data_IF_129796439021
#
_entry.id   IF_129796439021
#
_cell.length_a   1.000
_cell.length_b   1.000
_cell.length_c   1.000
_cell.angle_alpha   90.00
_cell.angle_beta   90.00
_cell.angle_gamma   90.00
#
_symmetry.space_group_name_H-M   'P 1'
#
loop_
_entity.id
_entity.type
_entity.pdbx_description
1 polymer ?
#
# COMPACT_ATOMS: atom_id res chain seq x y z
N UNK A 1 -18.63 -0.01 -11.97
CA UNK A 1 -17.73 0.32 -12.39
C UNK A 1 -17.79 1.88 -11.83
N UNK A 2 -16.75 3.02 -11.44
CA UNK A 2 -16.97 4.10 -11.42
C UNK A 2 -16.43 5.26 -12.02
N UNK A 3 -16.84 6.10 -12.28
CA UNK A 3 -16.68 7.49 -13.13
C UNK A 3 -16.56 8.51 -12.28
N UNK A 4 -15.54 9.21 -12.62
CA UNK A 4 -15.49 10.38 -11.94
C UNK A 4 -14.56 11.68 -12.49
N UNK A 5 -14.88 13.24 -12.52
CA UNK A 5 -14.62 14.16 -12.94
C UNK A 5 -13.16 14.21 -13.03
N UNK A 6 -12.05 14.60 -13.70
CA UNK A 6 -10.37 15.09 -13.72
C UNK A 6 -10.73 16.60 -14.06
N UNK A 7 -11.74 17.25 -13.78
CA UNK A 7 -12.07 18.50 -14.53
C UNK A 7 -11.93 18.71 -16.00
N UNK A 8 -10.93 19.75 -16.15
CA UNK A 8 -10.61 19.95 -17.94
C UNK A 8 -10.16 18.72 -18.41
N UNK A 9 -9.68 17.73 -17.94
CA UNK A 9 -8.77 16.58 -18.08
C UNK A 9 -9.36 15.33 -18.75
N UNK A 10 -10.92 15.49 -18.69
CA UNK A 10 -12.21 14.48 -18.87
C UNK A 10 -12.81 13.82 -17.78
N UNK A 11 -12.78 12.46 -18.10
CA UNK A 11 -13.15 11.65 -16.91
C UNK A 11 -12.14 10.48 -16.20
N UNK A 12 -12.19 9.83 -15.46
CA UNK A 12 -11.55 8.57 -14.70
C UNK A 12 -12.63 7.61 -14.58
N UNK A 13 -12.46 6.82 -14.90
CA UNK A 13 -12.74 4.86 -14.74
C UNK A 13 -12.61 4.37 -14.41
N UNK A 14 -13.00 3.66 -12.77
CA UNK A 14 -12.23 2.61 -12.22
C UNK A 14 -13.11 1.36 -12.28
N UNK A 15 -12.75 0.70 -13.36
CA UNK A 15 -12.98 -0.78 -13.43
C UNK A 15 -12.99 -1.67 -12.63
N UNK A 16 -13.78 -2.82 -12.22
CA UNK A 16 -13.63 -3.80 -11.34
C UNK A 16 -14.15 -4.72 -11.67
N UNK A 17 -13.79 -5.78 -11.81
CA UNK A 17 -14.34 -6.67 -12.77
C UNK A 17 -13.96 -8.23 -11.45
N UNK A 18 -14.50 -9.59 -12.01
CA UNK A 18 -13.99 -10.73 -11.60
C UNK A 18 -13.28 -11.55 -12.59
N UNK A 19 -11.83 -11.57 -12.29
CA UNK A 19 -11.34 -12.91 -13.27
C UNK A 19 -12.05 -14.22 -13.14
N UNK A 20 -11.40 -15.08 -14.39
CA UNK A 20 -11.56 -16.03 -14.45
C UNK A 20 -11.59 -17.07 -12.88
N UNK A 21 -11.07 -16.38 -12.17
CA UNK A 21 -10.74 -17.15 -10.84
C UNK A 21 -12.09 -17.06 -9.40
N UNK A 22 -12.86 -15.85 -10.29
CA UNK A 22 -13.92 -15.51 -9.37
C UNK A 22 -13.50 -14.06 -8.20
N UNK A 23 -11.59 -14.01 -8.67
CA UNK A 23 -11.33 -12.92 -7.65
C UNK A 23 -11.55 -11.05 -8.12
N UNK A 24 -11.88 -10.36 -7.58
CA UNK A 24 -12.07 -9.10 -7.98
C UNK A 24 -10.66 -8.77 -8.33
N UNK A 25 -10.66 -7.82 -9.54
CA UNK A 25 -9.28 -6.99 -10.37
C UNK A 25 -9.67 -6.36 -11.20
N UNK A 26 -8.65 -5.43 -11.01
CA UNK A 26 -8.77 -3.85 -11.87
C UNK A 26 -8.02 -3.97 -13.59
N UNK A 27 -8.67 -3.89 -14.49
CA UNK A 27 -7.60 -3.90 -15.96
C UNK A 27 -6.71 -2.46 -15.90
N UNK A 28 -7.01 -1.37 -15.14
CA UNK A 28 -6.26 0.02 -14.94
C UNK A 28 -4.92 -0.51 -14.59
N UNK A 29 -4.68 -1.56 -14.04
CA UNK A 29 -3.35 -1.59 -13.22
C UNK A 29 -2.82 -2.84 -13.69
N UNK A 30 -3.66 -3.72 -15.04
CA UNK A 30 -3.11 -5.12 -15.04
C UNK A 30 -3.90 -6.28 -14.82
N UNK A 31 -4.52 -6.18 -14.02
CA UNK A 31 -5.03 -7.00 -13.71
C UNK A 31 -5.20 -7.15 -12.36
N UNK A 32 -4.69 -6.05 -11.52
CA UNK A 32 -4.41 -6.23 -10.13
C UNK A 32 -5.20 -6.67 -9.17
N UNK A 33 -5.01 -7.07 -7.99
CA UNK A 33 -6.34 -7.45 -7.03
C UNK A 33 -6.45 -5.88 -6.56
N UNK A 34 -7.70 -5.96 -6.21
CA UNK A 34 -8.81 -4.91 -5.53
C UNK A 34 -9.36 -5.53 -4.76
N UNK A 35 -9.60 -4.98 -3.42
CA UNK A 35 -9.89 -5.29 -2.11
C UNK A 35 -11.42 -5.74 -2.16
N UNK A 36 -11.90 -6.89 -2.23
CA UNK A 36 -13.09 -7.84 -1.92
C UNK A 36 -13.74 -7.50 -0.92
N UNK A 37 -13.11 -6.65 0.55
CA UNK A 37 -14.05 -6.13 1.52
C UNK A 37 -14.79 -4.99 0.76
N UNK A 38 -13.99 -3.53 0.32
CA UNK A 38 -14.62 -2.60 -0.51
C UNK A 38 -15.30 -2.83 -1.56
N UNK A 39 -15.34 -4.01 -2.31
CA UNK A 39 -16.25 -3.87 -3.18
C UNK A 39 -17.42 -5.02 -2.63
N UNK A 40 -17.16 -5.77 -1.98
CA UNK A 40 -18.33 -6.33 -0.91
C UNK A 40 -19.58 -4.72 -0.37
N UNK A 41 -18.75 -4.11 0.78
CA UNK A 41 -19.26 -2.84 0.54
C UNK A 41 -20.21 -2.07 0.15
N UNK A 42 -19.00 -1.82 -1.74
CA UNK A 42 -20.28 -1.13 -2.36
C UNK A 42 -21.17 -1.81 -2.86
N UNK A 43 -21.38 -3.09 -3.18
CA UNK A 43 -22.36 -3.49 -3.69
C UNK A 43 -23.28 -3.49 -2.11
N UNK A 44 -23.33 -4.02 -1.32
CA UNK A 44 -24.34 -3.83 -0.48
C UNK A 44 -24.69 -2.49 -0.08
N UNK A 45 -23.93 -1.14 -0.07
CA UNK A 45 -24.37 -0.27 0.03
C UNK A 45 -25.57 0.26 -0.58
N UNK A 46 -25.17 -0.21 -2.26
CA UNK A 46 -26.12 0.18 -3.05
C UNK A 46 -27.53 -0.32 -3.04
N UNK A 47 -26.86 -1.28 -2.78
CA UNK A 47 -27.95 -2.60 -3.07
C UNK A 47 -29.31 -2.35 -1.66
N UNK A 48 -28.60 -1.76 -0.52
CA UNK A 48 -29.39 -1.23 0.92
C UNK A 48 -29.93 -0.01 0.80
N UNK A 49 -29.45 0.60 0.05
CA UNK A 49 -29.40 2.06 -0.14
C UNK A 49 -31.27 2.36 -0.53
N UNK A 50 -31.98 3.25 0.43
CA UNK A 50 -33.49 3.76 0.20
C UNK A 50 -33.28 5.15 -0.15
N UNK A 51 -33.88 5.64 -0.85
CA UNK A 51 -34.44 6.59 -1.18
C UNK A 51 -35.63 7.39 -0.14
N UNK A 52 -34.89 8.13 0.56
CA UNK A 52 -35.32 8.61 1.75
C UNK A 52 -36.24 9.88 1.47
N UNK A 53 -35.76 10.85 1.48
CA UNK A 53 -36.08 12.53 1.00
C UNK A 53 -35.99 13.19 0.07
N UNK A 54 -36.86 12.91 -1.10
CA UNK A 54 -37.17 13.36 -2.54
C UNK A 54 -36.37 15.38 -2.51
N UNK A 55 -35.84 15.62 -3.33
CA UNK A 55 -35.14 16.62 -3.52
C UNK A 55 -35.58 17.37 -4.62
N UNK A 56 -35.46 17.27 -5.30
CA UNK A 56 -35.34 18.19 -6.76
C UNK A 56 -35.03 17.65 -7.90
N UNK A 57 -36.21 17.49 -8.86
CA UNK A 57 -36.25 17.26 -10.26
C UNK A 57 -35.45 18.21 -11.25
N UNK A 58 -35.31 19.50 -10.61
CA UNK A 58 -34.77 20.37 -11.44
C UNK A 58 -33.16 20.33 -12.06
N UNK A 59 -32.55 19.86 -13.03
CA UNK A 59 -31.62 19.69 -13.48
C UNK A 59 -30.35 20.90 -12.88
N UNK A 60 -31.10 22.29 -12.83
CA UNK A 60 -30.25 23.57 -12.54
C UNK A 60 -29.47 23.20 -10.89
N UNK A 61 -30.70 22.41 -10.31
CA UNK A 61 -29.45 22.25 -9.10
C UNK A 61 -29.14 21.18 -8.64
N UNK A 62 -29.01 20.20 -10.19
CA UNK A 62 -27.61 19.24 -9.37
C UNK A 62 -26.21 19.69 -9.10
N UNK A 63 -26.21 20.55 -9.70
CA UNK A 63 -24.23 20.93 -9.06
C UNK A 63 -24.22 21.26 -7.29
N UNK A 64 -25.51 21.91 -6.87
CA UNK A 64 -25.19 22.10 -5.53
C UNK A 64 -25.43 21.58 -4.39
N UNK A 65 -26.30 19.92 -4.77
CA UNK A 65 -25.88 18.31 -4.66
C UNK A 65 -24.92 17.89 -5.08
N UNK A 66 -24.00 18.39 -5.56
CA UNK A 66 -22.68 17.45 -6.34
C UNK A 66 -23.04 16.23 -7.35
N UNK A 67 -24.52 15.88 -7.98
CA UNK A 67 -24.90 15.44 -8.60
C UNK A 67 -24.60 15.70 -9.98
N UNK A 68 -24.61 16.63 -10.65
CA UNK A 68 -23.56 17.46 -12.09
C UNK A 68 -23.10 16.00 -12.30
N UNK A 69 -22.84 15.10 -13.11
CA UNK A 69 -22.44 14.54 -14.39
C UNK A 69 -21.26 14.65 -14.11
N UNK A 70 -20.19 13.50 -14.20
CA UNK A 70 -18.92 13.86 -14.44
C UNK A 70 -18.26 14.12 -15.70
N UNK A 71 -18.51 13.83 -16.68
CA UNK A 71 -18.60 14.45 -18.26
C UNK A 71 -18.55 15.72 -17.94
N UNK A 72 -19.56 16.39 -17.40
CA UNK A 72 -20.16 17.79 -17.52
C UNK A 72 -19.14 18.85 -16.21
N UNK A 73 -18.05 18.20 -15.93
CA UNK A 73 -17.35 18.39 -14.61
C UNK A 73 -18.01 18.88 -13.88
N UNK A 74 -18.55 17.86 -13.84
CA UNK A 74 -19.52 17.51 -12.10
C UNK A 74 -18.73 17.03 -11.21
N UNK A 75 -19.32 16.99 -9.79
CA UNK A 75 -18.41 16.45 -8.72
C UNK A 75 -18.91 15.28 -8.64
N UNK A 76 -19.97 14.68 -9.28
CA UNK A 76 -20.60 13.38 -8.77
C UNK A 76 -19.93 12.03 -9.01
N UNK A 77 -19.70 11.32 -8.09
CA UNK A 77 -19.21 9.90 -8.74
C UNK A 77 -20.56 9.02 -8.83
N UNK A 78 -20.11 8.64 -10.95
CA UNK A 78 -21.27 7.88 -11.19
C UNK A 78 -20.30 5.93 -10.87
N UNK A 79 -21.59 5.91 -10.39
CA UNK A 79 -21.46 3.91 -10.22
C UNK A 79 -22.19 3.34 -11.13
N UNK A 80 -21.39 2.42 -11.65
CA UNK A 80 -22.26 1.49 -12.57
C UNK A 80 -22.24 -0.16 -12.17
N UNK A 81 -23.43 -0.63 -12.46
CA UNK A 81 -22.95 -2.52 -12.15
C UNK A 81 -23.61 -3.01 -13.49
N UNK A 82 -23.08 -3.89 -13.56
CA UNK A 82 -22.69 -4.74 -14.76
C UNK A 82 -23.16 -5.90 -14.33
N UNK A 83 -23.70 -7.06 -15.55
CA UNK A 83 -23.85 -8.66 -15.59
C UNK A 83 -23.30 -8.73 -16.77
N UNK A 84 -21.97 -8.82 -17.12
CA UNK A 84 -21.06 -9.42 -18.28
C UNK A 84 -21.18 -7.68 -19.12
N UNK A 85 -21.49 -7.49 -19.90
CA UNK A 85 -21.84 -6.72 -20.69
C UNK A 85 -23.37 -5.54 -20.60
N UNK A 86 -23.84 -6.22 -20.08
CA UNK A 86 -25.10 -5.62 -20.06
C UNK A 86 -25.36 -4.45 -18.39
N UNK A 87 -25.50 -3.58 -18.33
CA UNK A 87 -26.11 -2.57 -17.35
C UNK A 87 -27.33 -3.13 -16.67
N UNK A 88 -26.88 -2.89 -15.36
CA UNK A 88 -27.85 -3.43 -14.56
C UNK A 88 -28.72 -2.35 -13.81
N UNK A 89 -27.39 -1.08 -13.61
CA UNK A 89 -27.83 0.09 -12.51
C UNK A 89 -26.81 1.00 -12.60
N UNK A 90 -27.00 2.30 -12.88
CA UNK A 90 -26.56 3.30 -12.88
C UNK A 90 -27.09 4.41 -11.75
N UNK A 91 -26.10 4.78 -10.88
CA UNK A 91 -26.38 5.59 -9.93
C UNK A 91 -25.62 7.21 -9.80
N UNK A 92 -26.04 7.86 -9.95
CA UNK A 92 -25.29 9.67 -9.54
C UNK A 92 -24.59 9.87 -7.87
N UNK A 93 -23.65 9.71 -7.16
CA UNK A 93 -23.80 10.04 -5.65
C UNK A 93 -23.04 11.53 -6.14
N UNK A 94 -23.48 12.02 -4.93
CA UNK A 94 -23.25 13.60 -4.54
C UNK A 94 -22.66 13.64 -3.23
N UNK A 95 -23.00 14.91 -2.78
CA UNK A 95 -22.81 15.17 -1.79
C UNK A 95 -23.03 14.62 -0.47
N UNK A 96 -21.96 14.54 0.70
CA UNK A 96 -22.41 14.07 2.32
C UNK A 96 -22.82 14.89 2.67
N UNK A 97 -24.03 15.26 3.32
CA UNK A 97 -24.21 16.62 4.21
C UNK A 97 -22.96 16.29 5.80
N UNK A 98 -22.36 17.43 6.05
CA UNK A 98 -21.87 17.07 7.16
C UNK A 98 -21.99 16.57 8.61
N UNK A 99 -23.38 16.65 8.72
CA UNK A 99 -24.09 15.88 9.64
C UNK A 99 -25.23 15.19 9.89
N UNK A 100 -25.41 15.04 8.67
CA UNK A 100 -27.02 13.91 8.17
C UNK A 100 -26.66 12.40 8.40
N UNK A 101 -26.46 11.98 9.95
CA UNK A 101 -26.82 10.55 10.12
C UNK A 101 -28.49 10.69 10.58
N UNK A 102 -29.34 10.22 9.97
CA UNK A 102 -30.83 9.86 10.51
C UNK A 102 -30.83 10.11 11.61
N UNK A 103 -32.32 9.69 12.27
CA UNK A 103 -32.96 9.21 13.48
C UNK A 103 -32.60 7.82 13.82
N UNK A 104 -31.99 7.04 13.23
CA UNK A 104 -31.26 5.92 13.73
C UNK A 104 -30.03 5.80 13.62
N UNK A 105 -29.19 6.52 13.52
CA UNK A 105 -27.86 6.97 12.85
C UNK A 105 -26.97 6.65 11.64
N UNK A 106 -28.10 6.41 10.72
CA UNK A 106 -27.82 6.26 9.64
C UNK A 106 -27.12 7.18 8.91
N UNK A 107 -25.95 6.78 7.95
CA UNK A 107 -25.38 8.11 6.96
C UNK A 107 -26.00 8.34 5.83
N UNK A 108 -26.49 9.58 5.45
CA UNK A 108 -27.56 10.43 4.29
C UNK A 108 -26.29 10.67 3.34
N UNK A 109 -26.84 10.45 2.11
CA UNK A 109 -26.34 10.95 0.93
C UNK A 109 -27.32 11.69 -0.35
N UNK A 110 -27.02 12.43 -0.52
CA UNK A 110 -27.71 12.88 -2.51
C UNK A 110 -27.10 11.83 -3.55
N UNK A 111 -28.17 11.34 -3.91
CA UNK A 111 -27.75 10.62 -4.86
C UNK A 111 -28.84 11.16 -5.50
N UNK A 112 -28.83 10.89 -7.17
CA UNK A 112 -30.00 10.22 -8.29
C UNK A 112 -29.67 8.97 -9.20
N UNK A 113 -30.55 8.40 -9.71
CA UNK A 113 -30.69 7.30 -10.35
C UNK A 113 -30.07 7.89 -12.31
N UNK A 114 -28.78 7.03 -12.28
CA UNK A 114 -28.63 7.68 -13.45
C UNK A 114 -29.35 7.86 -14.81
N UNK A 115 -29.82 9.00 -15.95
CA UNK A 115 -30.66 9.02 -16.60
C UNK A 115 -31.83 9.79 -15.86
N UNK A 116 -31.77 9.68 -14.79
CA UNK A 116 -32.93 10.55 -14.07
C UNK A 116 -32.64 11.63 -13.68
N UNK A 117 -33.41 13.19 -13.26
CA UNK A 117 -33.38 14.25 -12.94
C UNK A 117 -34.08 14.43 -11.76
N UNK A 118 -35.12 13.58 -11.07
CA UNK A 118 -35.65 12.77 -9.78
C UNK A 118 -33.83 13.05 -8.66
N UNK A 119 -33.81 13.73 -8.06
CA UNK A 119 -32.89 13.64 -6.85
C UNK A 119 -33.40 13.27 -5.15
N UNK A 120 -32.76 12.29 -4.80
CA UNK A 120 -32.48 12.10 -3.00
C UNK A 120 -31.94 12.15 -2.31
N UNK A 121 -32.25 12.60 -0.98
CA UNK A 121 -31.48 12.70 0.26
C UNK A 121 -31.61 10.78 0.43
N UNK A 122 -30.73 10.12 0.19
CA UNK A 122 -30.87 8.53 0.80
C UNK A 122 -29.90 8.39 1.72
N UNK A 123 -30.65 7.12 2.58
CA UNK A 123 -29.98 6.96 3.67
C UNK A 123 -29.20 5.26 2.80
N UNK A 124 -27.95 5.65 3.69
CA UNK A 124 -27.21 4.62 3.45
C UNK A 124 -25.40 5.26 3.37
N UNK A 125 -25.08 4.17 3.07
CA UNK A 125 -22.95 4.72 2.51
C UNK A 125 -22.42 3.67 1.45
N UNK A 126 -21.27 4.01 0.71
CA UNK A 126 -21.05 3.16 -0.07
C UNK A 126 -19.40 3.84 -0.21
N UNK A 127 -18.63 3.39 -0.20
CA UNK A 127 -17.20 3.85 -0.81
C UNK A 127 -17.31 4.71 -1.75
N UNK A 128 -16.68 5.66 -1.50
CA UNK A 128 -16.56 7.14 -2.57
C UNK A 128 -15.20 7.65 -3.30
N UNK A 129 -14.19 6.28 -3.44
CA UNK A 129 -12.86 6.58 -3.89
C UNK A 129 -12.94 7.12 -4.99
N UNK A 130 -11.96 7.80 -5.57
CA UNK A 130 -11.99 8.60 -6.74
C UNK A 130 -10.62 8.67 -7.48
N UNK A 131 -9.93 7.40 -6.90
CA UNK A 131 -8.86 6.96 -7.10
C UNK A 131 -8.44 5.31 -7.20
N UNK A 132 -8.11 4.98 -8.34
CA UNK A 132 -8.17 3.34 -8.27
C UNK A 132 -7.45 2.94 -7.29
N UNK A 133 -6.23 2.99 -6.77
CA UNK A 133 -5.26 3.12 -5.83
C UNK A 133 -6.01 2.65 -4.37
N UNK A 134 -7.13 3.54 -4.07
CA UNK A 134 -7.79 3.29 -2.89
C UNK A 134 -8.45 2.33 -3.28
N UNK A 135 -8.96 1.52 -4.19
CA UNK A 135 -9.71 0.21 -4.30
C UNK A 135 -8.41 -0.82 -4.43
N UNK A 136 -7.40 -0.66 -4.62
CA UNK A 136 -6.22 -1.80 -4.39
C UNK A 136 -6.39 -2.26 -3.21
N UNK A 137 -6.16 -4.26 -3.81
CA UNK A 137 -5.62 -4.56 -1.76
C UNK A 137 -4.27 -3.89 -1.74
N UNK A 138 -4.30 -3.68 -0.14
CA UNK A 138 -3.36 -3.06 0.18
C UNK A 138 -2.56 -4.23 1.18
N UNK A 139 -2.66 -5.37 0.63
CA UNK A 139 -1.57 -6.57 1.62
C UNK A 139 -0.34 -6.32 0.49
N UNK A 140 1.02 -5.96 1.05
CA UNK A 140 1.87 -5.25 0.49
C UNK A 140 2.80 -6.74 0.94
N UNK A 141 3.67 -6.13 1.76
CA UNK A 141 4.66 -7.25 2.87
C UNK A 141 3.88 -7.11 4.09
N UNK A 142 4.04 -8.37 4.50
CA UNK A 142 3.33 -8.67 5.83
C UNK A 142 4.02 -9.07 6.69
N UNK A 143 5.35 -8.88 7.15
CA UNK A 143 6.11 -9.43 8.47
C UNK A 143 5.83 -9.28 9.58
N UNK A 144 5.38 -9.97 10.48
CA UNK A 144 5.67 -9.22 12.11
C UNK A 144 6.98 -8.80 12.17
N UNK A 145 6.18 -7.79 13.77
CA UNK A 145 7.91 -6.85 13.63
C UNK A 145 8.87 -7.71 14.65
N UNK A 146 8.21 -8.45 15.81
CA UNK A 146 9.15 -9.42 16.68
C UNK A 146 9.99 -10.35 15.34
N UNK A 147 9.25 -10.40 14.30
CA UNK A 147 10.21 -11.67 13.68
C UNK A 147 11.17 -11.13 12.49
N UNK A 148 11.21 -9.79 12.52
CA UNK A 148 12.28 -9.14 11.89
C UNK A 148 13.58 -9.37 12.44
N UNK A 149 14.67 -10.00 12.15
CA UNK A 149 16.20 -10.48 12.54
C UNK A 149 17.10 -9.22 11.83
N UNK A 150 17.27 -9.38 10.37
CA UNK A 150 18.28 -8.61 9.56
C UNK A 150 17.82 -7.67 8.86
N UNK A 151 18.65 -6.48 8.26
CA UNK A 151 17.90 -5.70 7.35
C UNK A 151 19.49 -5.59 6.60
N UNK A 152 19.52 -6.04 5.09
CA UNK A 152 20.58 -5.02 4.30
C UNK A 152 20.41 -4.69 3.16
N UNK A 153 20.69 -3.34 3.43
CA UNK A 153 20.73 -2.14 2.27
C UNK A 153 21.59 -2.28 1.12
N UNK A 154 21.61 -1.81 0.26
CA UNK A 154 22.72 -1.52 -0.99
C UNK A 154 21.96 0.00 -1.92
N UNK A 155 22.48 0.94 -1.35
CA UNK A 155 21.81 1.96 -1.93
C UNK A 155 22.01 2.27 -3.12
N UNK A 156 22.51 1.22 -4.81
CA UNK A 156 23.36 1.05 -5.60
C UNK A 156 24.40 1.53 -5.37
N UNK A 157 25.55 0.70 -4.20
CA UNK A 157 26.80 0.77 -4.12
C UNK A 157 26.77 -0.80 -4.18
N UNK A 158 28.18 -1.11 -3.82
CA UNK A 158 28.59 -2.73 -3.63
C UNK A 158 28.25 -2.89 -1.98
N UNK A 159 28.58 -1.67 -1.25
CA UNK A 159 28.60 -1.86 0.33
C UNK A 159 27.34 -1.56 0.89
N UNK A 160 27.11 -2.90 1.24
CA UNK A 160 25.98 -2.35 2.09
C UNK A 160 26.09 -1.68 3.74
N UNK A 161 24.57 -1.31 4.32
CA UNK A 161 24.42 -1.09 5.44
C UNK A 161 23.99 -2.40 6.10
N UNK A 162 24.01 -3.29 7.02
CA UNK A 162 23.69 -4.26 7.80
C UNK A 162 23.25 -4.15 8.99
N UNK A 163 21.93 -3.84 9.01
CA UNK A 163 21.29 -3.63 10.20
C UNK A 163 20.66 -4.92 11.18
N UNK A 164 21.00 -5.02 12.28
CA UNK A 164 20.13 -6.86 12.83
C UNK A 164 19.92 -6.79 14.05
N UNK A 165 19.50 -7.01 14.86
CA UNK A 165 19.19 -7.17 16.44
C UNK A 165 19.02 -9.06 17.25
N UNK A 166 19.15 -9.02 18.31
CA UNK A 166 18.93 -10.53 18.54
C UNK A 166 17.86 -10.47 19.26
N UNK A 167 17.00 -11.98 18.46
CA UNK A 167 16.09 -12.14 19.10
C UNK A 167 15.72 -11.62 20.90
N UNK A 168 14.24 -11.25 21.01
CA UNK A 168 13.61 -10.81 21.63
C UNK A 168 14.35 -9.28 22.69
N UNK A 169 15.12 -8.50 21.80
CA UNK A 169 15.50 -6.98 22.01
C UNK A 169 14.90 -6.29 20.99
N UNK A 170 14.61 -5.04 21.29
CA UNK A 170 14.18 -3.95 20.63
C UNK A 170 14.54 -3.18 19.69
N UNK A 171 15.54 -3.04 20.12
CA UNK A 171 16.37 -2.23 19.42
C UNK A 171 17.63 -2.73 18.29
N UNK A 172 17.79 -2.40 16.99
CA UNK A 172 18.33 -2.72 15.70
C UNK A 172 19.43 -1.68 16.13
N UNK A 173 20.39 -2.50 15.83
CA UNK A 173 22.06 -2.45 16.10
C UNK A 173 23.12 -2.29 14.42
N UNK A 174 24.11 -1.51 14.07
CA UNK A 174 24.78 -1.53 12.35
C UNK A 174 25.60 -2.28 12.81
N UNK A 175 25.87 -4.07 12.16
CA UNK A 175 26.53 -5.09 12.54
C UNK A 175 27.99 -4.66 11.52
N UNK A 176 27.80 -4.16 10.52
CA UNK A 176 29.21 -3.79 10.22
C UNK A 176 29.76 -2.08 10.41
N UNK A 177 29.42 -1.59 11.52
CA UNK A 177 29.97 -0.44 11.68
C UNK A 177 30.99 -0.14 11.69
N UNK A 178 31.68 1.33 10.48
CA UNK A 178 33.04 1.07 10.47
C UNK A 178 33.99 1.80 11.71
N UNK A 179 35.37 1.46 11.92
CA UNK A 179 36.62 1.71 13.10
C UNK A 179 36.10 3.37 12.35
N UNK A 180 36.44 3.71 13.65
CA UNK A 180 35.98 5.41 14.52
C UNK A 180 34.73 6.24 13.87
N UNK A 181 34.09 5.42 13.64
CA UNK A 181 32.64 5.93 13.51
C UNK A 181 31.10 5.83 14.69
N UNK A 182 30.20 6.12 15.16
CA UNK A 182 29.43 5.72 16.11
C UNK A 182 28.30 6.16 15.18
N UNK A 183 27.34 5.15 15.41
CA UNK A 183 25.51 5.12 14.82
C UNK A 183 25.43 6.74 15.68
N UNK A 184 23.99 7.45 14.38
CA UNK A 184 23.47 8.36 15.07
C UNK A 184 22.18 8.54 16.19
N UNK A 185 22.30 7.37 17.08
CA UNK A 185 21.31 6.78 17.61
C UNK A 185 20.27 5.61 17.15
N UNK A 186 19.83 4.77 18.60
CA UNK A 186 18.66 3.79 18.09
C UNK A 186 17.66 3.99 17.50
N UNK A 187 17.01 5.60 17.55
CA UNK A 187 15.88 5.54 16.67
C UNK A 187 15.92 6.21 15.58
N UNK A 188 17.64 6.45 15.04
CA UNK A 188 17.51 6.58 13.37
C UNK A 188 17.88 5.36 12.59
N UNK A 189 18.28 4.18 13.53
CA UNK A 189 19.08 2.79 12.40
C UNK A 189 17.12 2.19 12.70
N UNK A 190 16.34 2.21 14.22
CA UNK A 190 15.23 1.42 14.24
C UNK A 190 14.16 1.59 13.26
N UNK A 191 14.13 3.28 12.70
CA UNK A 191 13.12 3.89 11.67
C UNK A 191 13.69 3.34 10.55
N UNK A 192 14.95 3.39 9.68
CA UNK A 192 15.76 2.17 9.05
C UNK A 192 14.85 1.07 8.55
N UNK A 193 15.78 -0.04 9.85
CA UNK A 193 15.43 -1.16 10.41
C UNK A 193 13.87 -1.40 9.57
N UNK A 194 13.14 -0.86 10.81
CA UNK A 194 11.34 -1.10 10.26
C UNK A 194 10.71 -0.36 9.12
N UNK A 195 11.52 0.27 8.31
CA UNK A 195 10.60 1.09 7.59
C UNK A 195 9.78 0.53 6.85
N UNK A 196 9.93 -0.88 6.38
CA UNK A 196 9.20 -1.77 5.50
C UNK A 196 7.83 -2.24 6.05
N UNK A 197 7.72 -2.52 7.24
CA UNK A 197 6.82 -3.21 8.10
C UNK A 197 6.02 -2.61 8.77
N UNK A 198 5.59 -1.62 8.20
CA UNK A 198 4.36 -0.25 8.61
C UNK A 198 3.93 0.12 6.88
N UNK A 199 4.70 -0.15 5.54
CA UNK A 199 4.94 0.80 4.58
C UNK A 199 3.35 0.22 3.52
N UNK A 200 2.96 0.93 2.72
CA UNK A 200 2.24 0.38 1.40
C UNK A 200 3.06 0.63 0.12
N UNK A 201 2.25 0.62 -0.41
CA UNK A 201 2.76 1.32 -2.24
C UNK A 201 1.67 2.80 -2.28
N UNK A 202 2.32 3.33 -3.60
CA UNK A 202 1.35 4.31 -3.92
C UNK A 202 0.83 3.75 -5.18
N UNK A 203 1.58 2.59 -5.87
CA UNK A 203 1.31 2.31 -7.38
C UNK A 203 1.39 1.34 -7.22
N UNK A 204 1.29 0.48 -8.64
CA UNK A 204 1.33 -1.09 -8.95
C UNK A 204 1.19 -1.19 -10.42
N UNK A 205 2.10 -2.03 -10.69
CA UNK A 205 1.81 -2.03 -12.29
C UNK A 205 2.69 -3.66 -12.82
N UNK A 206 2.09 -4.27 -13.33
CA UNK A 206 2.66 -5.68 -13.83
C UNK A 206 4.48 -6.10 -13.87
N UNK A 207 5.09 -6.84 -13.18
CA UNK A 207 6.15 -6.60 -13.25
C UNK A 207 7.21 -6.49 -14.75
N UNK A 208 7.53 -7.35 -15.87
CA UNK A 208 7.46 -6.63 -16.91
C UNK A 208 7.74 -5.21 -17.29
N UNK A 209 7.09 -4.61 -16.89
CA UNK A 209 6.95 -2.98 -17.05
C UNK A 209 8.06 -1.79 -17.12
N UNK A 210 9.26 -2.27 -16.00
CA UNK A 210 10.19 -1.80 -15.17
C UNK A 210 11.40 -2.22 -15.38
N UNK A 211 12.45 -1.91 -15.92
CA UNK A 211 13.72 -2.57 -15.73
C UNK A 211 14.55 -2.21 -14.64
N UNK A 212 15.28 -3.40 -14.06
CA UNK A 212 15.90 -3.23 -12.62
C UNK A 212 16.88 -3.19 -13.50
N UNK A 213 18.19 -2.66 -13.33
CA UNK A 213 19.52 -2.32 -13.74
C UNK A 213 20.22 -3.21 -12.47
N UNK A 214 21.26 -3.94 -12.97
CA UNK A 214 22.06 -4.31 -11.70
C UNK A 214 22.75 -3.77 -10.69
N UNK A 215 22.99 -2.68 -11.22
CA UNK A 215 23.15 -1.71 -10.03
C UNK A 215 22.55 -0.39 -9.58
N UNK A 216 20.76 -0.95 -9.40
CA UNK A 216 19.93 -0.75 -8.94
C UNK A 216 19.89 -0.92 -6.82
N UNK A 217 19.45 0.27 -6.56
CA UNK A 217 19.37 -0.05 -4.79
C UNK A 217 18.19 -1.60 -4.48
N UNK A 218 19.15 -1.87 -3.67
CA UNK A 218 18.63 -3.43 -2.82
C UNK A 218 18.25 -3.72 -1.68
N UNK A 219 17.31 -4.09 -1.06
CA UNK A 219 17.20 -4.72 0.50
C UNK A 219 17.09 -6.08 0.54
N UNK A 220 17.38 -6.48 1.71
CA UNK A 220 17.23 -7.65 2.23
C UNK A 220 16.40 -7.92 3.43
N UNK A 221 15.49 -8.15 3.68
CA UNK A 221 15.01 -8.67 5.05
C UNK A 221 14.89 -10.14 5.61
N UNK A 222 15.23 -10.23 6.78
CA UNK A 222 15.72 -11.37 7.01
C UNK A 222 14.64 -11.83 8.12
N UNK A 223 13.81 -12.63 8.91
CA UNK A 223 13.64 -13.33 10.23
C UNK A 223 13.84 -14.07 10.48
N UNK A 224 13.55 -14.01 12.15
CA UNK A 224 14.33 -15.42 12.65
C UNK A 224 13.49 -16.89 12.31
N UNK A 225 12.22 -16.29 11.95
CA UNK A 225 11.53 -18.27 11.68
C UNK A 225 11.99 -18.71 10.05
N UNK A 226 13.05 -17.93 9.14
CA UNK A 226 13.94 -17.97 8.16
C UNK A 226 13.25 -17.88 6.45
N UNK A 227 12.27 -16.68 6.89
CA UNK A 227 12.18 -16.04 5.71
C UNK A 227 13.14 -14.77 5.17
N UNK A 228 13.53 -15.09 3.69
CA UNK A 228 14.86 -14.11 3.54
C UNK A 228 13.87 -13.05 2.44
N UNK A 229 12.96 -12.11 2.21
CA UNK A 229 12.69 -10.96 1.24
C UNK A 229 13.68 -10.40 0.91
N UNK A 230 14.09 -10.49 -0.52
CA UNK A 230 14.49 -9.18 -1.17
C UNK A 230 13.78 -8.86 -2.19
N UNK A 231 14.43 -7.42 -2.20
CA UNK A 231 13.37 -6.28 -2.54
C UNK A 231 14.25 -5.52 -3.37
N UNK A 232 14.20 -5.44 -5.19
CA UNK A 232 15.05 -4.90 -5.98
C UNK A 232 14.10 -3.21 -6.21
N UNK A 233 15.02 -2.07 -5.77
CA UNK A 233 14.34 -0.78 -6.62
C UNK A 233 14.95 -0.09 -7.79
N UNK A 234 13.90 0.38 -8.72
CA UNK A 234 14.67 0.82 -9.87
C UNK A 234 13.78 2.58 -9.91
N UNK A 235 14.18 3.15 -10.73
CA UNK A 235 13.48 4.23 -10.80
C UNK A 235 14.60 5.87 -10.85
N UNK A 236 13.75 6.85 -10.58
CA UNK A 236 14.97 8.17 -11.24
C UNK A 236 13.75 9.20 -10.78
N UNK A 237 14.75 10.37 -10.29
CA UNK A 237 13.80 11.68 -9.77
C UNK A 237 13.06 11.57 -8.49
N UNK A 238 12.76 10.37 -7.31
CA UNK A 238 12.32 10.49 -5.95
C UNK A 238 11.18 8.92 -5.89
N UNK A 239 10.70 8.85 -7.19
CA UNK A 239 9.64 8.11 -7.53
C UNK A 239 10.39 5.98 -7.66
N UNK A 240 10.45 5.65 -6.49
CA UNK A 240 11.39 4.41 -6.71
C UNK A 240 10.09 3.29 -6.95
N UNK A 241 10.75 2.34 -7.79
CA UNK A 241 9.55 1.29 -7.61
C UNK A 241 10.34 -0.28 -7.50
N UNK A 242 9.51 -1.26 -6.96
CA UNK A 242 10.31 -2.39 -6.06
C UNK A 242 9.35 -3.67 -6.65
N UNK A 243 10.44 -4.35 -6.95
CA UNK A 243 9.92 -5.49 -7.18
C UNK A 243 10.33 -6.69 -5.92
N UNK A 244 9.92 -7.56 -5.95
CA UNK A 244 10.20 -8.61 -4.46
C UNK A 244 9.80 -10.05 -5.15
N UNK A 245 10.96 -10.69 -4.28
CA UNK A 245 11.51 -12.20 -4.26
C UNK A 245 11.43 -12.56 -2.78
N UNK A 246 10.84 -13.87 -2.35
CA UNK A 246 10.91 -14.62 -1.49
C UNK A 246 11.60 -15.77 -1.41
N UNK A 247 12.13 -16.03 -0.21
CA UNK A 247 13.01 -17.41 -0.48
C UNK A 247 12.87 -18.16 1.41
N UNK A 248 13.14 -19.30 1.36
CA UNK A 248 13.74 -19.85 2.94
C UNK A 248 14.45 -19.88 2.84
N UNK A 249 16.11 -19.60 3.76
CA UNK A 249 17.03 -19.86 3.85
C UNK A 249 17.15 -20.77 5.74
N UNK A 250 17.31 -21.90 5.76
CA UNK A 250 17.40 -22.61 6.59
C UNK A 250 18.20 -22.43 7.67
N UNK A 251 19.32 -21.74 7.12
CA UNK A 251 20.39 -20.90 8.34
C UNK A 251 19.74 -20.01 9.04
N UNK A 252 19.18 -19.19 8.37
CA UNK A 252 18.21 -18.44 9.44
C UNK A 252 17.83 -18.71 10.72
N UNK A 253 17.08 -20.00 10.51
CA UNK A 253 16.14 -20.70 11.78
C UNK A 253 16.06 -20.62 13.15
N UNK A 254 16.30 -19.99 13.89
CA UNK A 254 16.71 -19.99 15.31
C UNK A 254 15.60 -20.76 16.47
N UNK A 255 16.40 -21.51 17.13
CA UNK A 255 15.37 -22.67 18.11
C UNK A 255 14.33 -23.61 17.47
N UNK A 256 13.60 -23.92 18.12
CA UNK A 256 12.42 -24.65 17.61
C UNK A 256 11.94 -24.44 16.11
N UNK A 257 12.19 -23.38 15.35
CA UNK A 257 11.64 -22.78 14.31
C UNK A 257 11.69 -23.92 13.25
N UNK A 258 10.45 -23.80 12.17
CA UNK A 258 9.57 -24.90 11.22
C UNK A 258 10.20 -24.02 9.96
N UNK A 259 11.01 -24.82 9.43
CA UNK A 259 11.22 -24.65 8.19
C UNK A 259 10.28 -24.33 7.18
N UNK A 260 9.52 -25.49 7.15
CA UNK A 260 8.17 -25.63 5.92
C UNK A 260 7.55 -24.64 6.29
N UNK A 261 7.55 -24.20 7.62
CA UNK A 261 6.38 -22.93 7.99
C UNK A 261 7.08 -21.61 6.92
N UNK A 262 8.46 -21.30 7.02
CA UNK A 262 8.80 -20.59 6.49
C UNK A 262 8.57 -20.62 4.51
N UNK A 263 8.77 -22.02 4.00
CA UNK A 263 8.92 -22.49 2.82
C UNK A 263 7.60 -21.85 2.34
N UNK A 264 6.55 -22.28 3.25
CA UNK A 264 5.00 -21.91 2.83
C UNK A 264 5.14 -20.11 2.62
N UNK A 265 4.94 -19.64 3.73
CA UNK A 265 5.34 -17.89 3.37
C UNK A 265 5.86 -17.97 2.20
N UNK A 266 6.91 -18.27 2.48
CA UNK A 266 7.82 -17.49 0.86
C UNK A 266 7.04 -17.68 -0.60
N UNK A 267 6.91 -18.74 -0.54
CA UNK A 267 5.66 -19.54 -1.70
C UNK A 267 4.66 -18.16 -1.68
N UNK A 268 3.67 -18.14 -0.33
CA UNK A 268 2.42 -17.16 -0.78
C UNK A 268 2.82 -15.51 -0.87
N UNK A 269 4.03 -15.23 -0.61
CA UNK A 269 4.46 -13.82 -0.94
C UNK A 269 4.87 -13.92 -2.62
N UNK A 270 5.41 -15.22 -2.94
CA UNK A 270 6.27 -14.98 -4.19
C UNK A 270 4.46 -14.92 -5.49
N UNK A 271 3.72 -15.86 -4.80
CA UNK A 271 2.84 -15.58 -5.85
C UNK A 271 1.36 -14.63 -5.36
N UNK A 272 2.05 -13.35 -4.36
CA UNK A 272 1.01 -12.40 -4.49
C UNK A 272 1.99 -11.28 -5.14
N UNK A 273 3.52 -11.46 -5.10
CA UNK A 273 4.42 -10.17 -5.12
C UNK A 273 4.81 -10.21 -6.65
N UNK A 274 5.65 -11.62 -6.70
CA UNK A 274 5.99 -11.52 -7.58
C UNK A 274 5.49 -11.27 -9.73
N UNK A 275 4.57 -11.19 -9.55
CA UNK A 275 3.76 -10.06 -11.05
C UNK A 275 3.94 -8.96 -11.01
N UNK A 276 3.97 -8.42 -10.03
CA UNK A 276 4.14 -7.10 -9.88
C UNK A 276 5.34 -6.20 -9.34
N UNK A 277 5.67 -4.86 -9.63
CA UNK A 277 6.31 -3.66 -9.06
C UNK A 277 5.08 -2.69 -8.80
N UNK A 278 5.82 -2.52 -7.45
CA UNK A 278 5.30 -1.46 -7.09
C UNK A 278 5.67 0.01 -6.49
N UNK A 279 5.05 0.83 -6.84
CA UNK A 279 5.76 2.25 -6.55
C UNK A 279 5.77 2.44 -4.72
N UNK A 280 7.11 2.66 -4.30
CA UNK A 280 7.17 3.27 -3.18
C UNK A 280 6.87 4.76 -3.00
N UNK A 281 6.35 4.48 -1.39
CA UNK A 281 5.90 5.97 -1.11
C UNK A 281 7.48 6.39 -0.72
N UNK A 282 7.06 7.87 -1.18
CA UNK A 282 8.50 8.48 -0.74
C UNK A 282 9.59 8.46 0.21
N UNK A 283 8.99 8.50 1.41
CA UNK A 283 9.67 8.29 2.70
C UNK A 283 10.24 6.52 2.38
N UNK A 284 9.45 5.59 2.38
CA UNK A 284 10.56 4.45 2.00
C UNK A 284 11.65 4.20 1.72
N UNK A 285 11.39 4.89 0.27
CA UNK A 285 12.24 4.95 -0.55
C UNK A 285 13.50 5.47 0.10
N UNK A 286 13.53 6.32 0.84
CA UNK A 286 14.43 7.39 1.11
C UNK A 286 14.86 6.62 2.78
N UNK A 287 14.00 5.90 3.08
CA UNK A 287 14.46 4.61 4.38
C UNK A 287 15.33 3.83 3.64
N UNK A 288 15.08 2.94 2.89
CA UNK A 288 15.77 1.69 2.26
C UNK A 288 17.06 2.42 0.91
N UNK A 289 17.28 3.40 1.17
CA UNK A 289 18.16 4.44 0.60
C UNK A 289 19.49 4.89 1.36
N UNK A 290 19.06 4.84 2.54
CA UNK A 290 20.04 5.12 3.58
C UNK A 290 21.81 4.44 3.51
N UNK A 291 22.72 5.18 3.44
CA UNK A 291 23.75 4.92 3.31
C UNK A 291 24.69 5.21 4.81
N UNK A 292 26.07 4.07 4.69
CA UNK A 292 26.52 3.95 5.90
C UNK A 292 26.70 5.40 6.58
N UNK A 293 27.07 6.82 6.02
CA UNK A 293 27.74 8.10 5.55
C UNK A 293 26.54 9.03 6.79
N UNK A 294 24.77 8.46 6.37
CA UNK A 294 23.54 8.72 6.80
C UNK A 294 23.46 8.13 7.86
N UNK A 295 23.33 7.26 8.08
CA UNK A 295 23.43 6.19 9.51
C UNK A 295 24.20 6.67 10.96
N UNK A 296 25.54 6.98 10.27
CA UNK A 296 26.58 6.87 11.53
C UNK A 296 27.15 8.37 11.17
N UNK A 297 27.77 8.64 11.95
CA UNK A 297 28.81 10.16 12.39
C UNK A 297 30.31 9.64 12.56
N UNK A 298 30.85 10.44 12.96
CA UNK A 298 32.32 10.64 13.73
C UNK A 298 32.19 10.20 14.99
N UNK A 299 33.36 9.18 15.19
CA UNK A 299 33.01 8.92 16.78
C UNK A 299 33.34 10.33 17.53
N UNK A 300 33.48 10.64 18.53
CA UNK A 300 33.46 11.33 19.27
C UNK A 300 34.71 10.99 20.95
N UNK A 301 34.70 11.89 21.64
CA UNK A 301 35.47 11.21 23.07
C UNK A 301 34.39 10.31 23.95
N UNK A 302 33.46 10.80 23.86
CA UNK A 302 32.20 9.78 24.22
C UNK A 302 31.65 8.78 23.97
N UNK A 303 32.29 8.28 23.00
CA UNK A 303 31.85 6.89 22.13
C UNK A 303 33.15 6.06 22.49
N UNK A 304 34.26 6.48 22.60
CA UNK A 304 35.32 5.68 22.68
C UNK A 304 35.52 5.32 23.97
N UNK A 305 34.29 5.74 24.91
CA UNK A 305 34.62 5.05 26.41
C UNK A 305 33.15 4.12 27.07
N UNK A 306 32.64 3.53 25.52
CA UNK A 306 31.71 2.24 25.86
C UNK A 306 32.49 1.02 25.00
N UNK A 307 32.59 0.37 25.97
CA UNK A 307 33.35 -1.08 25.47
C UNK A 307 32.27 -1.92 24.86
N UNK A 308 33.04 -2.81 23.83
CA UNK A 308 32.65 -3.28 22.84
C UNK A 308 32.07 -4.92 23.59
N UNK A 309 31.03 -5.11 23.48
CA UNK A 309 30.53 -6.31 24.36
C UNK A 309 31.36 -7.81 23.65
N UNK A 310 32.10 -8.56 24.62
CA UNK A 310 33.12 -9.10 23.90
C UNK A 310 34.31 -9.49 24.30
N UNK A 311 35.25 -8.10 24.61
CA UNK A 311 36.33 -8.59 24.76
C UNK A 311 36.43 -8.14 26.16
N UNK A 312 36.60 -9.82 26.58
CA UNK A 312 37.40 -10.09 28.13
C UNK A 312 38.85 -10.66 27.45
N UNK A 313 39.33 -9.35 27.48
CA UNK A 313 41.02 -9.75 27.87
C UNK A 313 41.24 -10.18 28.94
N UNK A 314 42.41 -11.59 29.03
CA UNK A 314 42.97 -12.34 30.27
C UNK A 314 43.08 -12.03 31.94
#
# INVERSE_FOLDING_TARGET
>A
VYTVSRGMNGVMTIEMERDGKGKWVTPLRGGYPVSDALVKKALIGVGQMEAYEPRTANPEWHRNLGLLKPEDIGSAVRVEFFTGDERLAGLLVGKVPERAVDVKGEGLIYVRRDGEDESFLARGRLPLFKTVNEWLDSAFVDIPHENLARVTLWAGTERPVVLSRIQGEENFSIENLPEGRATRGAPVVNKVATAILDSGFDDVAPAATLDFPEESPKAIFETFDGLRLRMEMAGEGGALWAKFEAETDPALVSGDGDVASAGKRAEELNERLSAWTYKLPQDLGNQLTQTMDLLTREAGPADAATPMPGQEFP
#
